data_IF_371076332924
#
_entry.id   IF_371076332924
#
_cell.length_a   1.000
_cell.length_b   1.000
_cell.length_c   1.000
_cell.angle_alpha   90.00
_cell.angle_beta   90.00
_cell.angle_gamma   90.00
#
_symmetry.space_group_name_H-M   'P 1'
#
loop_
_entity.id
_entity.type
_entity.pdbx_description
1 polymer ?
#
# COMPACT_ATOMS: atom_id res chain seq x y z
N UNK A 1 -8.52 65.22 -24.50
CA UNK A 1 -9.04 64.49 -23.22
C UNK A 1 -9.39 62.88 -23.84
N UNK A 2 -8.52 61.73 -23.56
CA UNK A 2 -8.61 60.62 -24.19
C UNK A 2 -7.79 59.75 -23.22
N UNK A 3 -8.08 59.17 -22.78
CA UNK A 3 -7.65 57.44 -22.96
C UNK A 3 -6.80 56.90 -22.23
N UNK A 4 -6.84 56.54 -20.74
CA UNK A 4 -5.88 55.29 -20.09
C UNK A 4 -6.20 54.27 -20.74
N UNK A 5 -4.65 53.33 -20.38
CA UNK A 5 -4.65 52.07 -21.11
C UNK A 5 -3.65 51.20 -19.78
N UNK A 6 -4.54 50.92 -19.24
CA UNK A 6 -4.38 49.35 -18.35
C UNK A 6 -3.20 48.36 -19.36
N UNK A 7 -2.46 47.36 -18.65
CA UNK A 7 -2.34 46.18 -18.61
C UNK A 7 -0.98 45.94 -17.88
N UNK A 8 -1.43 44.37 -17.18
CA UNK A 8 -0.61 43.76 -16.71
C UNK A 8 0.64 42.71 -17.30
N UNK A 9 1.28 42.00 -16.37
CA UNK A 9 1.94 40.92 -16.04
C UNK A 9 3.64 40.50 -16.06
N UNK A 10 3.65 39.55 -15.07
CA UNK A 10 5.24 39.14 -14.90
C UNK A 10 5.91 39.02 -14.05
N UNK A 11 5.48 37.97 -12.89
CA UNK A 11 6.04 36.56 -12.96
C UNK A 11 7.63 36.89 -12.97
N UNK A 12 8.48 36.24 -11.95
CA UNK A 12 9.73 35.93 -11.37
C UNK A 12 9.97 35.97 -9.97
N UNK A 13 10.45 35.09 -9.49
CA UNK A 13 11.37 34.65 -8.39
C UNK A 13 11.80 33.50 -8.80
N UNK A 14 13.05 33.28 -8.83
CA UNK A 14 14.34 33.37 -8.70
C UNK A 14 14.55 33.05 -7.06
N UNK A 15 15.30 31.99 -7.28
CA UNK A 15 16.48 31.30 -6.42
C UNK A 15 17.21 30.18 -6.70
N UNK A 16 17.90 30.51 -7.80
CA UNK A 16 19.57 29.51 -7.74
C UNK A 16 20.30 29.37 -6.24
N UNK A 17 21.09 29.03 -6.23
CA UNK A 17 21.62 27.81 -6.27
C UNK A 17 22.63 27.24 -5.14
N UNK A 18 22.61 25.97 -5.26
CA UNK A 18 23.88 25.34 -4.63
C UNK A 18 24.08 24.41 -4.53
N UNK A 19 25.20 24.15 -5.82
CA UNK A 19 25.83 23.01 -6.45
C UNK A 19 26.31 22.32 -5.15
N UNK A 20 26.27 21.25 -5.48
CA UNK A 20 27.64 19.96 -5.16
C UNK A 20 27.42 18.86 -6.41
N UNK A 21 28.11 18.65 -7.29
CA UNK A 21 28.21 17.86 -8.52
C UNK A 21 29.12 16.53 -7.86
N UNK A 22 28.35 15.43 -7.63
CA UNK A 22 29.00 14.28 -7.51
C UNK A 22 28.75 13.51 -9.01
N UNK A 23 29.26 13.53 -9.81
CA UNK A 23 29.35 12.19 -10.90
C UNK A 23 28.85 10.99 -11.00
N UNK A 24 28.33 10.18 -11.02
CA UNK A 24 27.96 8.78 -11.16
C UNK A 24 27.38 8.70 -12.79
N UNK A 25 28.46 8.27 -13.15
CA UNK A 25 27.95 7.37 -14.53
C UNK A 25 26.77 6.69 -14.42
N UNK A 26 25.91 6.81 -15.91
CA UNK A 26 25.11 5.87 -16.56
C UNK A 26 25.43 4.96 -16.97
N UNK A 27 25.20 3.29 -16.26
CA UNK A 27 24.93 2.37 -17.00
C UNK A 27 23.34 1.87 -17.75
N UNK A 28 23.59 2.28 -18.84
CA UNK A 28 22.04 2.03 -19.58
C UNK A 28 21.33 0.45 -19.06
N UNK A 29 20.26 0.61 -18.82
CA UNK A 29 19.33 -0.54 -18.86
C UNK A 29 17.79 -0.18 -19.51
N UNK A 30 17.56 -0.74 -20.39
CA UNK A 30 16.86 -0.21 -21.36
C UNK A 30 15.18 -0.13 -20.49
N UNK A 31 14.52 0.74 -19.73
CA UNK A 31 13.36 1.09 -19.73
C UNK A 31 12.83 1.15 -21.35
N UNK A 32 12.21 -0.35 -22.08
CA UNK A 32 11.46 -0.19 -22.69
C UNK A 32 10.14 0.65 -21.70
N UNK A 33 9.97 1.45 -22.28
CA UNK A 33 8.40 2.14 -21.27
C UNK A 33 7.23 1.39 -22.35
N UNK A 34 7.02 0.11 -21.45
CA UNK A 34 5.72 -0.25 -21.45
C UNK A 34 5.06 0.62 -20.75
N UNK A 35 3.83 1.13 -21.16
CA UNK A 35 2.85 2.26 -20.65
C UNK A 35 2.23 1.61 -19.36
N UNK A 36 3.06 1.25 -18.32
CA UNK A 36 2.78 0.27 -17.32
C UNK A 36 0.84 0.94 -16.62
N UNK A 37 0.29 0.11 -16.03
CA UNK A 37 -1.18 0.49 -16.06
C UNK A 37 -0.74 1.15 -14.93
N UNK A 38 -1.83 2.24 -14.74
CA UNK A 38 -1.80 3.21 -13.19
C UNK A 38 -2.30 1.99 -12.22
N UNK A 39 -1.06 2.00 -11.20
CA UNK A 39 -1.57 0.98 -9.79
C UNK A 39 -2.77 1.83 -9.25
N UNK A 40 -3.57 0.57 -9.65
CA UNK A 40 -4.71 0.80 -8.55
C UNK A 40 -4.81 0.60 -7.14
N UNK A 41 -5.07 1.30 -6.18
CA UNK A 41 -5.25 1.08 -5.24
C UNK A 41 -6.43 0.41 -4.40
N UNK A 42 -6.61 -0.37 -3.66
CA UNK A 42 -7.82 -0.90 -2.80
C UNK A 42 -7.38 -0.90 -1.51
N UNK A 43 -8.61 -0.79 -0.84
CA UNK A 43 -9.16 -0.86 0.61
C UNK A 43 -9.30 -2.40 1.24
N UNK A 44 -8.87 -2.66 1.85
CA UNK A 44 -8.96 -4.37 2.43
C UNK A 44 -9.42 -4.44 4.27
N UNK A 45 -10.42 -5.36 4.59
CA UNK A 45 -11.18 -5.17 5.52
C UNK A 45 -10.87 -6.30 6.15
N UNK A 46 -9.98 -6.12 7.30
CA UNK A 46 -9.46 -7.72 8.15
C UNK A 46 -9.82 -7.29 9.65
N UNK A 47 -9.81 -8.35 10.36
CA UNK A 47 -9.66 -8.24 12.39
C UNK A 47 -7.97 -7.25 12.59
N UNK A 48 -8.41 -6.57 13.63
CA UNK A 48 -7.10 -5.57 13.79
C UNK A 48 -5.91 -6.46 13.94
N UNK A 49 -6.07 -8.00 14.32
CA UNK A 49 -4.88 -8.37 14.69
C UNK A 49 -4.20 -8.54 13.03
N UNK A 50 -4.89 -9.38 12.66
CA UNK A 50 -4.25 -9.15 11.10
C UNK A 50 -3.55 -8.24 10.69
N UNK A 51 -3.77 -7.12 10.72
CA UNK A 51 -3.23 -5.20 9.74
C UNK A 51 -1.77 -5.74 11.05
N UNK A 52 -1.83 -5.75 12.55
CA UNK A 52 -0.86 -5.94 13.02
C UNK A 52 0.48 -6.84 12.79
N UNK A 53 0.08 -8.22 12.12
CA UNK A 53 0.85 -9.30 11.80
C UNK A 53 1.08 -8.76 10.42
N UNK A 54 0.31 -7.56 9.59
CA UNK A 54 0.96 -7.22 8.46
C UNK A 54 2.00 -6.17 8.54
N UNK A 55 1.35 -5.34 9.39
CA UNK A 55 3.03 -4.36 10.04
C UNK A 55 4.14 -4.96 10.48
N UNK A 56 3.78 -6.28 11.24
CA UNK A 56 5.38 -6.99 11.47
C UNK A 56 6.24 -7.49 10.80
N UNK A 57 5.47 -8.22 9.57
CA UNK A 57 5.78 -8.88 8.71
C UNK A 57 6.69 -8.25 7.99
N UNK A 58 6.36 -6.79 7.18
CA UNK A 58 6.64 -5.59 6.75
C UNK A 58 8.33 -5.16 7.26
N UNK A 59 8.01 -5.39 8.62
CA UNK A 59 9.84 -5.26 9.29
C UNK A 59 10.87 -6.35 9.49
N UNK A 60 10.00 -7.23 9.33
CA UNK A 60 10.57 -8.58 9.93
C UNK A 60 11.73 -8.65 8.95
N UNK A 61 12.47 -8.37 7.66
CA UNK A 61 13.62 -8.66 7.08
C UNK A 61 13.99 -6.84 7.22
N UNK A 62 14.56 -6.33 8.97
CA UNK A 62 15.40 -5.19 9.33
C UNK A 62 16.09 -4.88 8.28
N UNK A 63 16.87 -5.19 7.35
CA UNK A 63 17.20 -4.84 6.46
C UNK A 63 17.18 -4.22 5.28
N UNK A 64 15.25 -4.58 5.35
CA UNK A 64 14.61 -4.45 3.85
C UNK A 64 13.27 -4.00 4.56
N UNK A 65 12.60 -1.99 4.44
CA UNK A 65 11.63 -1.91 4.67
C UNK A 65 10.72 -2.12 3.32
N UNK A 66 9.96 -3.43 3.68
CA UNK A 66 9.08 -4.08 2.91
C UNK A 66 7.88 -3.15 3.04
N UNK A 67 6.83 -2.18 2.15
CA UNK A 67 5.17 -2.03 2.15
C UNK A 67 4.63 -3.18 2.42
N UNK A 68 3.59 -2.75 3.22
CA UNK A 68 2.29 -3.44 3.42
C UNK A 68 1.78 -4.26 2.25
N UNK A 69 1.99 -3.50 1.33
CA UNK A 69 1.57 -3.97 -0.51
C UNK A 69 2.56 -5.33 -0.47
N UNK A 70 3.59 -5.25 -0.19
CA UNK A 70 4.69 -6.13 -0.77
C UNK A 70 4.44 -7.26 -0.34
N UNK A 71 4.00 -7.72 1.93
CA UNK A 71 3.67 -8.29 2.42
C UNK A 71 2.49 -8.89 1.78
N UNK A 72 1.56 -8.23 1.36
CA UNK A 72 0.33 -8.90 0.50
C UNK A 72 0.29 -9.60 -1.24
N UNK A 73 1.61 -9.07 -1.95
CA UNK A 73 2.44 -9.58 -3.07
C UNK A 73 3.01 -10.87 -2.56
N UNK A 74 3.67 -10.95 -1.45
CA UNK A 74 4.32 -12.12 -1.08
C UNK A 74 3.55 -13.28 -1.35
N UNK A 75 2.69 -13.09 -0.06
CA UNK A 75 1.69 -13.99 0.28
C UNK A 75 0.54 -14.12 -1.41
N UNK A 76 0.23 -13.59 -2.48
CA UNK A 76 -0.47 -14.03 -3.63
C UNK A 76 0.82 -15.19 -4.55
N UNK A 77 1.98 -14.38 -4.21
CA UNK A 77 3.00 -15.19 -4.70
C UNK A 77 3.73 -16.55 -5.05
N UNK A 78 3.45 -16.76 -3.16
CA UNK A 78 3.31 -17.78 -2.72
C UNK A 78 2.31 -19.17 -2.71
N UNK A 79 1.21 -18.58 -2.49
CA UNK A 79 -0.30 -19.15 -2.81
C UNK A 79 -0.14 -19.22 -4.32
N UNK A 80 0.25 -18.58 -5.66
CA UNK A 80 -0.12 -19.05 -6.78
C UNK A 80 1.36 -20.23 -7.58
N UNK A 81 1.85 -20.43 -6.29
CA UNK A 81 3.20 -21.78 -6.54
C UNK A 81 2.26 -22.73 -5.92
N UNK A 82 1.32 -23.00 -4.72
CA UNK A 82 0.66 -24.03 -4.82
C UNK A 82 -0.13 -24.53 -5.19
N UNK A 83 -0.26 -25.59 -5.05
CA UNK A 83 -1.15 -26.55 -5.46
C UNK A 83 -3.03 -26.45 -5.12
N UNK A 84 -4.23 -27.12 -5.79
CA UNK A 84 -4.99 -26.25 -5.38
C UNK A 84 -6.02 -26.99 -4.35
N UNK A 85 -5.56 -28.49 -3.91
CA UNK A 85 -5.23 -28.75 -2.61
C UNK A 85 -4.90 -28.27 -1.70
N UNK A 86 -3.91 -28.09 -1.55
CA UNK A 86 -2.51 -26.81 -0.70
C UNK A 86 -3.48 -25.82 -0.30
N UNK A 87 -3.87 -25.10 -1.52
CA UNK A 87 -4.68 -23.68 -1.06
C UNK A 87 -6.09 -23.99 -0.33
N UNK A 88 -6.99 -25.04 -0.57
CA UNK A 88 -8.05 -25.17 -0.05
C UNK A 88 -7.62 -25.68 1.30
N UNK A 89 -6.83 -26.67 1.70
CA UNK A 89 -6.53 -26.88 3.31
C UNK A 89 -6.50 -25.66 3.76
N UNK A 90 -5.23 -24.59 3.14
CA UNK A 90 -4.92 -23.60 3.80
C UNK A 90 -5.77 -22.69 4.38
N UNK A 91 -7.07 -22.11 3.27
CA UNK A 91 -8.41 -21.12 3.22
C UNK A 91 -9.29 -21.68 4.66
N UNK A 92 -9.61 -23.60 4.71
CA UNK A 92 -10.23 -23.92 5.71
C UNK A 92 -9.25 -23.37 6.97
N UNK A 93 -8.06 -23.58 7.18
CA UNK A 93 -7.15 -23.24 8.69
C UNK A 93 -7.34 -21.65 8.80
N UNK A 94 -7.28 -20.86 7.80
CA UNK A 94 -8.00 -19.67 8.22
C UNK A 94 -9.12 -19.34 8.22
N UNK A 95 -10.28 -19.70 7.95
CA UNK A 95 -11.69 -19.69 7.82
C UNK A 95 -12.24 -20.39 9.60
N UNK A 96 -11.25 -21.07 10.04
CA UNK A 96 -11.06 -21.69 10.96
C UNK A 96 -10.63 -21.33 12.61
N UNK A 97 -9.50 -20.39 11.81
CA UNK A 97 -8.77 -19.70 12.80
C UNK A 97 -9.51 -18.50 13.98
N UNK A 98 -8.74 -18.74 15.03
CA UNK A 98 -9.55 -18.24 16.18
C UNK A 98 -9.21 -16.55 15.92
N UNK A 99 -8.45 -15.84 15.42
CA UNK A 99 -8.37 -14.78 14.84
C UNK A 99 -9.79 -14.39 14.32
N UNK A 100 -10.49 -15.20 13.80
CA UNK A 100 -11.80 -14.93 12.78
C UNK A 100 -12.82 -15.06 14.15
N UNK A 101 -12.35 -16.29 14.86
CA UNK A 101 -14.22 -16.32 15.92
C UNK A 101 -14.19 -15.48 16.77
N UNK A 102 -13.35 -14.36 16.89
CA UNK A 102 -13.76 -13.09 17.48
C UNK A 102 -14.79 -12.39 17.17
N UNK A 103 -15.02 -12.29 16.10
CA UNK A 103 -16.34 -11.77 15.41
C UNK A 103 -17.70 -12.53 15.65
N UNK A 104 -18.01 -13.75 16.24
CA UNK A 104 -18.86 -14.47 17.08
C UNK A 104 -19.73 -14.10 17.97
N UNK A 105 -18.49 -13.42 18.70
CA UNK A 105 -19.23 -13.37 20.62
C UNK A 105 -19.50 -12.30 20.75
N UNK A 106 -19.47 -11.12 19.84
CA UNK A 106 -19.93 -9.71 20.01
C UNK A 106 -21.45 -9.29 19.85
N UNK A 107 -21.74 -10.59 18.69
CA UNK A 107 -22.91 -10.39 17.88
C UNK A 107 -24.15 -10.32 19.49
N UNK A 108 -23.75 -11.41 20.29
CA UNK A 108 -24.79 -11.63 21.12
C UNK A 108 -24.79 -11.18 22.97
N UNK A 109 -24.02 -9.86 22.54
CA UNK A 109 -24.75 -8.55 23.50
C UNK A 109 -26.18 -8.17 23.23
N UNK A 110 -26.68 -9.00 23.21
CA UNK A 110 -28.42 -8.31 23.16
C UNK A 110 -28.14 -7.10 24.00
N UNK A 111 -28.93 -6.11 23.72
CA UNK A 111 -29.26 -4.97 24.56
C UNK A 111 -30.00 -5.16 25.45
N UNK A 112 -30.12 -5.22 26.30
CA UNK A 112 -31.18 -5.62 27.54
C UNK A 112 -32.19 -4.70 27.33
N UNK A 113 -33.39 -4.74 26.40
CA UNK A 113 -34.37 -3.78 26.60
C UNK A 113 -34.95 -4.32 28.06
N UNK A 114 -35.04 -3.34 28.93
CA UNK A 114 -35.51 -2.97 30.13
C UNK A 114 -36.83 -2.41 29.77
N UNK A 115 -38.09 -2.90 30.62
CA UNK A 115 -39.08 -2.83 30.49
C UNK A 115 -39.59 -1.48 30.93
#
# INVERSE_FOLDING_TARGET
>A
MGLGGLVKSDRRRFTQEASVQESVQQTGQDQAETKAEPIKGRMVSMEADYHSLVDELALVPRRFNAARSDVFRAGVLVLSRMSDEQIEVLLKEVTQSPLNAVRSDERFKAIPTDK
#
